data_IF_457146245038
#
_entry.id   IF_457146245038
#
_cell.length_a   1.000
_cell.length_b   1.000
_cell.length_c   1.000
_cell.angle_alpha   90.00
_cell.angle_beta   90.00
_cell.angle_gamma   90.00
#
_symmetry.space_group_name_H-M   'P 1'
#
loop_
_entity.id
_entity.type
_entity.pdbx_description
1 polymer ?
#
# COMPACT_ATOMS: atom_id res chain seq x y z
N UNK A 1 -16.94 0.44 -4.39
CA UNK A 1 -15.92 1.37 -3.69
C UNK A 1 -14.38 0.31 -4.11
N UNK A 2 -13.23 0.37 -4.26
CA UNK A 2 -11.67 -0.20 -4.36
C UNK A 2 -11.21 0.07 -3.22
N UNK A 3 -10.42 -0.43 -2.44
CA UNK A 3 -9.69 0.08 -1.31
C UNK A 3 -8.13 -0.15 -2.11
N UNK A 4 -7.26 0.58 -2.31
CA UNK A 4 -6.09 -0.10 -3.37
C UNK A 4 -4.96 -0.26 -2.65
N UNK A 5 -5.19 -0.48 -0.95
CA UNK A 5 -3.96 -0.35 -0.21
C UNK A 5 -4.19 -1.81 0.70
N UNK A 6 -3.98 -2.88 0.51
CA UNK A 6 -4.50 -4.03 1.31
C UNK A 6 -3.31 -4.94 1.22
N UNK A 7 -2.95 -4.96 2.28
CA UNK A 7 -1.44 -6.47 1.97
C UNK A 7 -1.89 -7.72 2.53
N UNK A 8 -1.21 -8.13 1.08
CA UNK A 8 -1.43 -9.95 1.42
C UNK A 8 0.03 -10.31 2.59
N UNK A 9 -0.30 -11.39 3.19
CA UNK A 9 0.94 -11.60 4.33
C UNK A 9 0.75 -13.24 4.25
N UNK A 10 1.94 -13.61 3.77
CA UNK A 10 2.19 -15.11 3.88
C UNK A 10 3.35 -15.63 4.33
N UNK A 11 3.03 -16.76 5.06
CA UNK A 11 4.46 -17.92 5.64
C UNK A 11 4.91 -18.37 4.13
N UNK A 12 6.13 -19.04 4.02
CA UNK A 12 6.73 -19.64 3.05
C UNK A 12 5.96 -21.23 3.50
N UNK A 13 5.80 -21.42 1.39
CA UNK A 13 5.49 -23.03 1.54
C UNK A 13 6.48 -23.15 0.04
N UNK A 14 6.82 -24.66 -0.63
CA UNK A 14 7.42 -24.59 -1.54
C UNK A 14 6.93 -23.74 -2.95
N UNK A 15 5.27 -23.84 -2.47
CA UNK A 15 4.64 -23.31 -3.52
C UNK A 15 4.25 -21.50 -3.63
N UNK A 16 4.75 -21.13 -3.16
CA UNK A 16 4.02 -20.04 -3.23
C UNK A 16 4.96 -18.56 -3.42
N UNK A 17 6.48 -18.92 -3.41
CA UNK A 17 7.19 -18.22 -3.74
C UNK A 17 7.33 -16.64 -2.42
N UNK A 18 6.65 -17.34 -1.35
CA UNK A 18 6.88 -16.05 -0.14
C UNK A 18 8.01 -16.30 0.51
N UNK A 19 8.56 -15.26 1.80
CA UNK A 19 9.46 -15.61 2.49
C UNK A 19 9.00 -14.49 3.61
N UNK A 20 9.45 -15.28 5.09
CA UNK A 20 9.72 -14.34 5.92
C UNK A 20 11.06 -14.73 6.94
N UNK A 21 11.70 -13.46 6.97
CA UNK A 21 12.90 -13.39 7.72
C UNK A 21 12.87 -14.10 9.38
N UNK A 22 14.08 -15.05 9.76
CA UNK A 22 13.83 -15.41 11.06
C UNK A 22 13.51 -14.06 12.05
N UNK A 23 14.25 -13.03 11.40
CA UNK A 23 14.57 -11.72 12.46
C UNK A 23 13.09 -11.07 12.33
N UNK A 24 11.90 -11.22 11.21
CA UNK A 24 10.65 -10.65 11.28
C UNK A 24 9.87 -11.57 11.87
N UNK A 25 10.19 -12.95 11.85
CA UNK A 25 9.06 -13.65 12.71
C UNK A 25 9.27 -13.59 14.56
N UNK A 26 10.63 -12.99 14.97
CA UNK A 26 10.79 -12.76 15.80
C UNK A 26 10.11 -11.34 16.55
N UNK A 27 9.36 -10.72 15.89
CA UNK A 27 9.04 -9.28 15.58
C UNK A 27 7.83 -8.84 16.79
N UNK A 28 7.88 -7.88 17.74
CA UNK A 28 6.59 -7.76 17.84
C UNK A 28 5.38 -7.41 17.38
N UNK A 29 5.81 -7.18 16.05
CA UNK A 29 4.97 -6.79 15.07
C UNK A 29 4.23 -8.04 14.34
N UNK A 30 5.29 -9.01 14.14
CA UNK A 30 4.77 -10.58 13.61
C UNK A 30 4.07 -10.83 14.75
N UNK A 31 4.11 -10.84 15.96
CA UNK A 31 3.52 -11.67 16.64
C UNK A 31 2.31 -11.30 17.15
N UNK A 32 1.73 -9.99 17.32
CA UNK A 32 0.78 -9.19 17.48
C UNK A 32 0.02 -9.50 16.50
N UNK A 33 0.16 -9.56 14.81
CA UNK A 33 -0.67 -10.45 13.95
C UNK A 33 -0.63 -11.59 13.98
N UNK A 34 -0.05 -12.59 14.55
CA UNK A 34 0.05 -13.99 14.51
C UNK A 34 -1.16 -14.24 15.31
N UNK A 35 -1.09 -13.86 16.56
CA UNK A 35 -1.68 -13.65 17.58
C UNK A 35 -2.94 -13.13 17.61
N UNK A 36 -3.52 -11.90 16.91
CA UNK A 36 -4.45 -11.37 16.44
C UNK A 36 -5.26 -12.50 15.57
N UNK A 37 -4.61 -12.71 14.32
CA UNK A 37 -5.33 -13.49 13.61
C UNK A 37 -5.10 -14.94 13.35
N UNK A 38 -4.80 -15.26 14.66
CA UNK A 38 -4.36 -17.07 15.05
C UNK A 38 -3.48 -17.82 14.05
N UNK A 39 -2.09 -17.32 13.53
CA UNK A 39 -1.72 -17.99 12.66
C UNK A 39 -0.94 -18.77 13.77
N UNK A 40 -0.53 -20.03 12.91
CA UNK A 40 0.57 -21.14 13.28
C UNK A 40 1.41 -21.37 12.41
N UNK A 41 2.88 -20.43 12.77
CA UNK A 41 3.88 -20.52 12.24
C UNK A 41 4.63 -21.69 11.50
N UNK A 42 4.56 -23.03 12.45
CA UNK A 42 4.25 -24.29 12.02
C UNK A 42 3.28 -25.39 11.51
N UNK A 43 2.36 -24.27 10.79
CA UNK A 43 1.63 -24.78 9.32
C UNK A 43 0.95 -23.62 8.84
N UNK A 44 2.21 -23.27 8.08
CA UNK A 44 1.76 -22.19 7.06
C UNK A 44 0.68 -22.31 5.79
N UNK A 45 0.59 -23.55 5.55
CA UNK A 45 -0.07 -23.42 4.32
C UNK A 45 -1.87 -23.11 5.18
N UNK A 46 -2.23 -23.34 6.67
CA UNK A 46 -3.33 -23.32 7.19
C UNK A 46 -2.95 -21.61 7.32
N UNK A 47 -2.07 -21.18 8.30
CA UNK A 47 -2.17 -19.97 8.26
C UNK A 47 -2.22 -19.01 7.18
N UNK A 48 -1.66 -19.01 5.92
CA UNK A 48 -2.32 -18.59 4.94
C UNK A 48 -3.62 -18.70 3.90
N UNK A 49 -3.64 -19.76 4.10
CA UNK A 49 -5.31 -20.30 3.99
C UNK A 49 -6.31 -18.80 5.45
N UNK A 50 -6.12 -19.06 6.20
CA UNK A 50 -6.79 -18.11 7.21
C UNK A 50 -6.77 -17.03 7.16
N UNK A 51 -5.28 -16.33 6.88
CA UNK A 51 -5.22 -14.70 6.91
C UNK A 51 -6.29 -14.16 5.50
N UNK A 52 -6.37 -15.09 4.70
CA UNK A 52 -7.32 -14.59 3.44
C UNK A 52 -8.75 -14.60 3.71
N UNK A 53 -8.65 -16.11 5.05
CA UNK A 53 -10.62 -16.01 4.61
C UNK A 53 -10.88 -15.00 5.59
N UNK A 54 -9.94 -14.05 6.52
CA UNK A 54 -10.43 -13.53 7.51
C UNK A 54 -10.21 -11.89 6.68
N UNK A 55 -9.66 -12.10 5.83
CA UNK A 55 -9.79 -10.90 4.95
C UNK A 55 -10.73 -10.63 4.12
N UNK A 56 -11.24 -11.71 3.48
CA UNK A 56 -12.68 -12.55 3.01
C UNK A 56 -13.78 -11.90 3.63
N UNK A 57 -13.77 -12.32 4.50
CA UNK A 57 -14.92 -12.42 5.62
C UNK A 57 -15.06 -10.93 6.15
N UNK A 58 -13.95 -10.31 6.82
CA UNK A 58 -14.23 -8.46 6.58
C UNK A 58 -14.37 -7.54 5.53
N UNK A 59 -14.26 -8.15 4.12
CA UNK A 59 -14.44 -7.55 3.30
C UNK A 59 -15.96 -7.85 2.58
N UNK A 60 -16.11 -8.91 3.03
CA UNK A 60 -17.54 -9.19 2.68
C UNK A 60 -19.07 -8.73 3.73
N UNK A 61 -18.02 -8.47 4.85
CA UNK A 61 -18.86 -7.70 5.53
C UNK A 61 -19.03 -6.11 5.70
N UNK A 62 -18.15 -5.41 4.74
CA UNK A 62 -18.32 -4.00 4.30
C UNK A 62 -19.11 -3.19 3.75
N UNK A 63 -19.73 -2.58 4.37
CA UNK A 63 -21.01 -1.72 3.57
C UNK A 63 -20.83 -0.77 2.27
N UNK A 64 -19.40 -0.10 2.27
CA UNK A 64 -18.94 1.04 1.71
C UNK A 64 -17.77 0.27 0.48
N UNK A 65 -17.28 -1.01 0.47
CA UNK A 65 -16.41 -1.32 -0.51
C UNK A 65 -16.97 -2.61 -0.90
N UNK A 66 -16.39 -2.91 -1.85
CA UNK A 66 -17.05 -3.66 -2.89
C UNK A 66 -15.13 -5.15 -2.98
N UNK A 67 -14.35 -4.11 -3.45
CA UNK A 67 -12.98 -4.92 -3.70
C UNK A 67 -12.01 -4.40 -2.77
N UNK A 68 -10.85 -5.27 -2.71
CA UNK A 68 -10.16 -4.52 -2.50
C UNK A 68 -8.51 -4.91 -3.43
N UNK A 69 -7.24 -3.95 -3.76
CA UNK A 69 -6.23 -4.50 -3.96
C UNK A 69 -4.93 -5.54 -3.35
N UNK A 70 -5.10 -6.48 -3.56
CA UNK A 70 -3.92 -7.09 -2.75
C UNK A 70 -2.65 -6.86 -2.77
N UNK A 71 -1.74 -6.63 -2.12
CA UNK A 71 -0.34 -6.16 -2.60
C UNK A 71 0.85 -6.90 -1.97
N UNK A 72 1.60 -7.53 -3.01
CA UNK A 72 2.52 -8.06 -2.68
C UNK A 72 3.93 -7.30 -2.46
N UNK A 73 4.60 -7.83 -2.57
CA UNK A 73 6.45 -7.27 -1.22
C UNK A 73 7.10 -8.42 -2.47
N UNK A 74 7.76 -7.47 -3.03
CA UNK A 74 9.59 -7.58 -3.36
C UNK A 74 10.47 -7.68 -2.55
N UNK A 75 11.12 -8.28 -2.66
CA UNK A 75 12.65 -8.14 -1.94
C UNK A 75 14.03 -7.15 -2.39
N UNK A 76 15.15 -7.11 -2.04
CA UNK A 76 16.05 -6.84 -2.02
C UNK A 76 16.63 -7.29 -3.10
N UNK A 77 17.73 -6.41 -4.10
CA UNK A 77 18.01 -7.19 -4.64
C UNK A 77 20.01 -6.30 -4.62
N UNK A 78 20.89 -6.96 -5.34
CA UNK A 78 21.97 -6.73 -5.34
C UNK A 78 22.03 -5.92 -6.53
N UNK A 79 23.23 -5.57 -6.86
CA UNK A 79 23.68 -4.45 -7.98
C UNK A 79 24.02 -5.19 -9.38
N UNK A 80 23.85 -6.31 -9.49
CA UNK A 80 23.62 -7.73 -10.29
C UNK A 80 22.14 -7.97 -10.76
N UNK A 81 21.22 -7.43 -10.28
CA UNK A 81 19.83 -7.68 -10.10
C UNK A 81 19.27 -9.12 -9.63
N UNK A 82 19.97 -9.93 -8.73
CA UNK A 82 19.98 -10.58 -8.37
C UNK A 82 19.12 -10.89 -7.02
N UNK A 83 18.10 -11.30 -6.36
CA UNK A 83 17.60 -11.63 -4.83
C UNK A 83 18.64 -11.52 -3.94
N UNK A 84 18.92 -10.36 -3.13
CA UNK A 84 19.51 -10.70 -1.67
C UNK A 84 18.79 -11.21 -0.59
N UNK A 85 18.76 -12.54 -0.62
CA UNK A 85 17.90 -13.08 0.73
C UNK A 85 18.15 -12.85 2.08
N UNK A 86 19.52 -12.62 2.27
CA UNK A 86 19.95 -12.19 3.27
C UNK A 86 19.89 -10.48 3.88
N UNK A 87 19.25 -9.82 2.90
CA UNK A 87 19.05 -8.40 2.88
C UNK A 87 16.88 -8.46 3.05
N UNK A 88 16.99 -9.47 2.39
CA UNK A 88 14.99 -9.35 2.60
C UNK A 88 14.54 -10.17 3.58
N UNK A 89 13.54 -8.61 3.98
CA UNK A 89 12.99 -9.42 5.46
C UNK A 89 11.74 -10.06 4.93
N UNK A 90 11.23 -9.55 4.48
CA UNK A 90 9.70 -10.11 3.70
C UNK A 90 9.17 -10.04 2.50
N UNK A 91 8.69 -11.10 1.93
CA UNK A 91 8.55 -11.06 -0.12
C UNK A 91 7.28 -11.93 0.62
N UNK A 92 6.24 -11.60 -0.70
CA UNK A 92 5.07 -12.08 -1.12
C UNK A 92 5.08 -12.10 -2.51
N UNK A 93 5.83 -13.21 -2.85
CA UNK A 93 5.19 -13.75 -4.53
C UNK A 93 4.27 -12.86 -5.23
N UNK A 94 4.41 -12.68 -6.32
CA UNK A 94 3.75 -12.59 -7.01
C UNK A 94 2.73 -13.24 -7.98
N UNK A 95 2.96 -14.56 -8.25
CA UNK A 95 1.92 -15.46 -8.05
C UNK A 95 1.45 -15.98 -7.41
N UNK A 96 1.73 -15.69 -6.16
CA UNK A 96 0.96 -16.02 -4.86
C UNK A 96 -0.38 -15.11 -5.03
N UNK A 97 0.27 -14.11 -4.90
CA UNK A 97 -0.86 -12.79 -5.34
C UNK A 97 -1.95 -12.65 -6.27
N UNK A 98 -1.32 -12.99 -7.77
CA UNK A 98 -2.32 -13.43 -8.63
C UNK A 98 -3.29 -14.69 -8.31
N UNK A 99 -2.54 -15.87 -7.99
CA UNK A 99 -3.14 -16.99 -7.67
C UNK A 99 -4.49 -16.64 -6.71
N UNK A 100 -4.15 -15.98 -5.61
CA UNK A 100 -4.90 -15.75 -4.71
C UNK A 100 -6.34 -14.78 -5.43
N UNK A 101 -5.91 -13.83 -6.11
CA UNK A 101 -6.94 -12.29 -7.05
C UNK A 101 -7.64 -13.59 -8.17
N UNK A 102 -7.43 -14.28 -8.18
CA UNK A 102 -7.87 -15.19 -9.56
C UNK A 102 -9.10 -15.94 -8.86
N UNK A 103 -8.36 -16.42 -7.73
CA UNK A 103 -9.06 -17.03 -7.15
C UNK A 103 -10.66 -16.95 -5.84
N UNK A 104 -10.33 -15.62 -5.99
CA UNK A 104 -11.34 -14.79 -5.15
C UNK A 104 -11.99 -13.18 -6.37
N UNK A 105 -11.94 -13.54 -7.53
CA UNK A 105 -12.31 -11.92 -8.79
C UNK A 105 -13.41 -10.91 -8.56
N UNK A 106 -13.90 -11.55 -7.93
CA UNK A 106 -15.33 -10.52 -7.14
C UNK A 106 -14.68 -9.85 -5.78
N UNK A 107 -13.69 -10.05 -5.02
CA UNK A 107 -12.97 -8.86 -3.58
C UNK A 107 -11.99 -8.85 -4.30
N UNK A 108 -11.45 -9.73 -4.89
CA UNK A 108 -9.65 -9.31 -5.08
C UNK A 108 -9.04 -8.76 -6.71
N UNK A 109 -8.22 -7.89 -6.29
CA UNK A 109 -7.18 -7.43 -7.88
C UNK A 109 -6.00 -7.44 -7.72
N UNK A 110 -5.56 -7.94 -8.46
CA UNK A 110 -4.04 -8.11 -8.11
C UNK A 110 -2.95 -6.63 -8.27
N UNK A 111 -2.32 -6.61 -7.35
CA UNK A 111 -1.53 -5.81 -7.02
C UNK A 111 0.26 -6.12 -6.36
N UNK A 112 0.89 -6.66 -7.62
CA UNK A 112 1.66 -6.82 -7.56
C UNK A 112 3.10 -6.36 -6.98
N UNK A 113 4.19 -6.53 -6.75
CA UNK A 113 5.28 -5.61 -6.34
C UNK A 113 6.75 -5.96 -7.16
N UNK A 114 6.77 -5.20 -7.87
CA UNK A 114 8.52 -5.41 -8.33
C UNK A 114 9.69 -4.38 -8.55
N UNK A 115 10.53 -4.75 -7.47
CA UNK A 115 11.55 -3.98 -7.62
C UNK A 115 12.54 -3.40 -8.62
N UNK A 116 12.43 -2.46 -9.29
CA UNK A 116 13.13 -1.82 -10.22
C UNK A 116 14.55 -2.12 -10.46
N UNK A 117 15.17 -2.51 -9.22
CA UNK A 117 16.49 -3.13 -9.48
C UNK A 117 16.56 -4.25 -10.00
N UNK A 118 15.51 -5.47 -10.12
CA UNK A 118 15.79 -6.54 -10.65
C UNK A 118 16.28 -6.46 -11.89
N UNK A 119 17.02 -7.26 -12.66
CA UNK A 119 17.49 -8.11 -13.94
C UNK A 119 16.40 -8.37 -14.88
N UNK A 120 15.14 -8.90 -14.10
CA UNK A 120 14.02 -9.11 -15.10
C UNK A 120 12.78 -8.50 -14.96
N UNK A 121 13.07 -6.84 -14.59
CA UNK A 121 12.13 -6.04 -13.95
C UNK A 121 11.14 -5.68 -14.94
N UNK A 122 11.47 -5.74 -15.79
CA UNK A 122 10.32 -5.78 -17.48
C UNK A 122 9.26 -6.48 -17.75
N UNK A 123 10.08 -7.77 -17.74
CA UNK A 123 9.97 -8.73 -18.34
C UNK A 123 8.79 -9.60 -17.21
N UNK A 124 9.16 -9.24 -16.38
CA UNK A 124 8.55 -9.27 -14.81
C UNK A 124 7.24 -8.77 -14.91
N UNK A 125 7.24 -7.20 -15.23
CA UNK A 125 6.41 -6.23 -15.16
C UNK A 125 5.06 -6.78 -16.59
N UNK A 126 5.94 -7.09 -17.55
CA UNK A 126 4.68 -7.73 -18.62
C UNK A 126 3.99 -8.90 -18.41
N UNK A 127 4.83 -9.63 -17.90
CA UNK A 127 4.51 -10.64 -17.18
C UNK A 127 3.09 -10.82 -16.45
N UNK A 128 3.44 -10.27 -15.29
CA UNK A 128 2.34 -10.10 -14.36
C UNK A 128 0.99 -8.86 -14.83
N UNK A 129 1.26 -7.90 -16.03
CA UNK A 129 0.32 -7.20 -16.73
C UNK A 129 -0.44 -8.04 -17.42
N UNK A 130 -0.12 -8.87 -18.61
CA UNK A 130 -0.80 -10.19 -19.09
C UNK A 130 -1.72 -10.71 -18.02
N UNK A 131 -1.04 -11.20 -17.10
CA UNK A 131 -1.89 -11.91 -16.06
C UNK A 131 -2.76 -11.02 -15.14
N UNK A 132 -3.78 -10.06 -15.71
CA UNK A 132 -4.41 -8.88 -14.83
C UNK A 132 -3.65 -8.28 -14.00
N UNK A 133 -2.37 -8.14 -13.54
CA UNK A 133 -2.01 -7.05 -12.41
C UNK A 133 -2.68 -5.82 -12.58
N UNK A 134 -3.43 -5.40 -11.55
CA UNK A 134 -3.80 -3.83 -11.57
C UNK A 134 -3.44 -2.52 -10.79
N UNK A 135 -2.03 -2.88 -10.34
CA UNK A 135 -1.01 -1.79 -10.11
C UNK A 135 0.24 -2.68 -10.01
N UNK A 136 1.37 -1.96 -9.69
CA UNK A 136 2.49 -2.38 -8.83
C UNK A 136 3.13 -1.59 -7.23
N UNK A 137 2.83 -2.09 -6.61
CA UNK A 137 3.23 -1.75 -5.23
C UNK A 137 5.02 -1.67 -5.16
N UNK A 138 5.59 -0.88 -4.59
CA UNK A 138 7.23 -0.60 -4.14
C UNK A 138 6.91 -0.04 -2.57
N UNK A 139 8.43 -0.32 -1.90
CA UNK A 139 8.91 -0.18 -0.51
C UNK A 139 10.22 0.18 -0.71
N UNK A 140 10.79 1.60 -1.29
CA UNK A 140 11.85 1.93 -1.63
C UNK A 140 12.51 1.77 -0.12
N UNK A 141 12.28 2.16 0.37
CA UNK A 141 13.02 1.89 1.92
C UNK A 141 13.56 0.63 2.47
N UNK A 142 12.56 -0.44 2.05
CA UNK A 142 12.77 -1.60 2.65
C UNK A 142 13.35 -2.50 1.52
N UNK A 143 13.05 -2.63 0.02
CA UNK A 143 13.28 -2.91 -0.57
C UNK A 143 14.75 -1.99 -1.31
N UNK A 144 15.38 -1.36 -1.13
CA UNK A 144 17.18 -1.14 -0.99
C UNK A 144 17.30 -0.41 -2.16
N UNK A 145 15.92 0.59 -2.85
CA UNK A 145 16.09 1.46 -4.05
C UNK A 145 16.16 2.50 -3.75
N UNK A 146 16.58 3.79 -4.60
CA UNK A 146 16.26 5.30 -4.90
C UNK A 146 14.93 4.96 -5.89
N UNK A 147 13.92 5.70 -6.18
CA UNK A 147 12.74 5.74 -6.93
C UNK A 147 13.28 7.07 -7.88
N UNK A 148 14.15 7.53 -7.13
CA UNK A 148 14.87 9.23 -7.67
C UNK A 148 16.41 8.60 -8.93
N UNK A 149 16.32 7.80 -8.94
CA UNK A 149 17.33 6.89 -9.84
C UNK A 149 16.74 7.50 -10.93
N UNK A 150 17.67 7.64 -11.85
CA UNK A 150 17.44 7.66 -13.29
C UNK A 150 17.90 6.51 -14.09
N UNK A 151 18.86 4.96 -13.50
CA UNK A 151 18.87 3.94 -14.28
C UNK A 151 17.32 3.10 -14.48
N UNK A 152 16.93 3.82 -13.42
CA UNK A 152 15.10 3.36 -13.45
C UNK A 152 14.27 3.36 -14.45
N UNK A 153 14.90 4.59 -15.41
CA UNK A 153 13.55 5.18 -16.39
C UNK A 153 13.30 4.17 -17.29
N UNK A 154 13.65 3.39 -17.76
CA UNK A 154 13.19 2.12 -18.85
C UNK A 154 11.93 1.46 -17.69
N UNK A 155 12.11 0.80 -16.62
CA UNK A 155 11.15 0.37 -16.06
C UNK A 155 9.58 1.55 -15.96
N UNK A 156 10.01 2.73 -15.70
CA UNK A 156 9.02 3.84 -15.49
C UNK A 156 8.43 3.87 -16.90
N UNK A 157 8.96 4.06 -18.14
CA UNK A 157 8.57 4.56 -19.65
C UNK A 157 7.28 3.26 -19.78
N UNK A 158 8.25 2.14 -19.11
CA UNK A 158 7.36 0.58 -19.52
C UNK A 158 5.92 0.44 -18.29
N UNK A 159 6.08 1.01 -17.61
CA UNK A 159 4.25 1.19 -16.08
C UNK A 159 3.79 2.11 -16.92
N UNK A 160 4.29 3.48 -17.76
CA UNK A 160 3.59 4.28 -18.45
C UNK A 160 3.05 3.90 -19.71
N UNK A 161 3.67 2.89 -20.48
CA UNK A 161 3.17 2.30 -21.80
C UNK A 161 2.34 1.62 -21.35
N UNK A 162 2.20 0.30 -20.46
CA UNK A 162 1.43 -0.81 -20.34
C UNK A 162 -0.24 0.31 -19.22
N UNK A 163 0.06 1.59 -19.04
CA UNK A 163 -0.34 2.29 -18.04
C UNK A 163 -1.39 1.41 -16.47
N UNK A 164 0.02 0.81 -16.42
CA UNK A 164 0.21 0.16 -14.76
C UNK A 164 0.42 1.81 -13.73
N UNK A 165 -0.42 1.55 -12.97
CA UNK A 165 0.01 2.37 -11.35
C UNK A 165 0.85 1.73 -10.83
N UNK A 166 1.96 2.74 -10.35
CA UNK A 166 2.86 2.65 -9.47
C UNK A 166 2.70 3.19 -8.06
N UNK A 167 1.96 2.56 -7.26
CA UNK A 167 2.20 2.36 -5.81
C UNK A 167 3.04 2.68 -4.57
N UNK A 168 3.93 3.95 -4.49
CA UNK A 168 5.12 3.65 -3.78
C UNK A 168 4.47 3.92 -2.30
N UNK A 169 5.46 3.40 -1.37
CA UNK A 169 5.31 3.60 -0.08
C UNK A 169 6.03 5.28 -0.12
N UNK A 170 5.81 5.95 0.77
CA UNK A 170 6.26 7.38 0.98
C UNK A 170 6.13 7.43 2.51
N UNK A 171 7.32 8.57 3.27
CA UNK A 171 7.51 8.51 4.22
C UNK A 171 8.89 7.48 5.04
N UNK A 172 9.00 7.61 6.52
CA UNK A 172 9.50 6.27 6.77
C UNK A 172 8.89 5.26 7.13
N UNK A 173 9.60 4.09 7.32
CA UNK A 173 9.08 2.60 7.18
C UNK A 173 10.03 2.36 8.45
N UNK A 174 8.70 2.17 9.70
CA UNK A 174 9.34 1.01 10.57
C UNK A 174 8.46 -0.14 11.40
N UNK A 175 7.61 -0.66 10.05
CA UNK A 175 7.69 -2.18 10.53
C UNK A 175 8.24 -3.03 9.45
N UNK A 176 9.39 -2.66 8.37
CA UNK A 176 10.20 -3.21 8.15
C UNK A 176 11.42 -2.66 8.19
N UNK A 177 12.71 -3.24 8.35
CA UNK A 177 13.56 -2.98 8.22
C UNK A 177 14.10 -1.67 7.42
N UNK A 178 14.03 -0.82 7.11
CA UNK A 178 14.56 0.61 6.31
C UNK A 178 15.86 0.86 6.13
N UNK A 179 16.75 0.61 4.91
CA UNK A 179 18.33 0.72 5.19
C UNK A 179 18.50 2.53 4.98
N UNK A 180 17.40 2.89 4.38
CA UNK A 180 17.28 4.17 3.84
C UNK A 180 16.22 4.74 3.57
N UNK A 181 15.97 5.30 4.85
CA UNK A 181 14.67 6.37 5.30
C UNK A 181 14.65 7.65 3.96
N UNK A 182 15.45 7.83 3.41
CA UNK A 182 15.48 8.89 2.64
C UNK A 182 15.10 8.43 1.09
N UNK A 183 15.29 7.18 1.20
CA UNK A 183 13.61 6.54 -0.39
C UNK A 183 12.57 6.80 -0.36
N UNK A 184 12.18 7.20 0.90
CA UNK A 184 10.77 7.54 1.37
C UNK A 184 10.16 8.65 0.74
N UNK A 185 11.52 9.53 0.31
CA UNK A 185 10.72 11.07 -0.14
C UNK A 185 10.29 11.33 -1.22
N UNK A 186 9.17 12.17 -1.44
CA UNK A 186 8.17 12.07 -2.42
C UNK A 186 8.66 12.86 -3.11
N UNK A 187 10.00 13.39 -3.02
CA UNK A 187 10.37 14.48 -4.44
C UNK A 187 10.93 13.37 -5.17
N UNK A 188 11.12 12.28 -5.09
CA UNK A 188 12.02 11.17 -5.63
C UNK A 188 11.22 10.65 -6.55
N UNK A 189 9.59 10.65 -6.42
CA UNK A 189 8.68 10.33 -7.26
C UNK A 189 8.44 11.26 -8.42
N UNK A 190 9.33 12.59 -8.66
CA UNK A 190 9.15 13.47 -9.97
C UNK A 190 10.01 12.69 -11.28
N UNK A 191 10.98 11.76 -11.09
CA UNK A 191 11.50 10.56 -11.98
C UNK A 191 10.25 9.90 -12.72
N UNK A 192 9.84 8.93 -11.69
CA UNK A 192 8.67 7.79 -12.47
C UNK A 192 7.25 8.85 -13.28
N UNK A 193 6.92 10.44 -12.53
CA UNK A 193 6.41 11.14 -13.08
C UNK A 193 6.07 12.07 -14.41
N UNK A 194 8.06 12.66 -14.22
CA UNK A 194 8.42 13.07 -15.84
C UNK A 194 8.46 11.70 -16.81
N UNK A 195 8.49 10.57 -16.46
CA UNK A 195 8.73 9.34 -17.77
C UNK A 195 7.37 8.82 -17.91
N UNK A 196 6.28 9.73 -17.34
CA UNK A 196 4.69 9.67 -17.66
C UNK A 196 3.69 8.23 -16.48
N UNK A 197 4.50 7.76 -16.07
CA UNK A 197 4.00 6.97 -15.00
C UNK A 197 3.04 7.72 -14.49
N UNK A 198 1.29 6.87 -14.15
CA UNK A 198 0.95 7.02 -13.14
C UNK A 198 1.56 6.49 -11.71
N UNK A 199 1.25 7.45 -10.87
CA UNK A 199 2.50 7.59 -9.34
C UNK A 199 0.88 7.66 -8.45
N UNK A 200 0.92 6.78 -7.59
CA UNK A 200 0.37 7.05 -5.90
C UNK A 200 1.25 7.10 -5.06
N UNK A 201 1.33 7.96 -4.33
CA UNK A 201 2.03 8.01 -3.40
C UNK A 201 1.33 7.81 -2.02
N UNK A 202 1.84 6.38 -1.13
CA UNK A 202 1.15 5.53 -0.15
C UNK A 202 0.84 7.03 0.77
N UNK A 203 0.00 6.49 1.60
CA UNK A 203 0.10 7.67 3.33
C UNK A 203 -0.38 8.81 2.89
N UNK A 204 -0.95 9.62 1.96
CA UNK A 204 -1.05 10.98 1.39
C UNK A 204 0.42 11.83 1.74
N UNK A 205 1.16 11.02 1.68
CA UNK A 205 2.54 11.22 1.37
C UNK A 205 3.34 11.72 3.42
N UNK A 206 2.32 12.11 4.02
CA UNK A 206 2.90 11.35 5.28
C UNK A 206 3.74 11.00 5.45
N UNK A 207 4.87 11.88 6.47
CA UNK A 207 6.89 11.30 7.09
C UNK A 207 6.57 10.20 7.95
N UNK A 208 5.11 10.27 8.65
CA UNK A 208 4.81 8.94 9.55
C UNK A 208 5.99 9.35 11.12
N UNK A 209 6.06 10.81 11.08
CA UNK A 209 6.38 11.29 12.36
C UNK A 209 5.34 12.40 13.19
N UNK A 210 4.33 11.64 13.95
CA UNK A 210 3.39 12.77 14.42
C UNK A 210 2.82 13.58 13.70
N UNK A 211 3.17 14.59 14.14
CA UNK A 211 3.08 16.41 14.12
C UNK A 211 3.57 16.85 13.05
N UNK A 212 4.91 16.25 12.90
CA UNK A 212 5.95 16.96 12.06
C UNK A 212 5.72 16.47 10.59
N UNK A 213 4.81 17.32 9.44
CA UNK A 213 4.52 16.89 8.29
C UNK A 213 5.29 17.63 7.08
N UNK A 214 6.86 17.35 7.34
CA UNK A 214 7.28 18.58 6.04
C UNK A 214 6.98 18.27 4.87
N UNK A 215 6.58 16.87 3.78
CA UNK A 215 6.25 16.32 2.58
C UNK A 215 4.78 17.22 2.48
N UNK A 216 3.79 17.56 3.23
CA UNK A 216 2.73 18.11 3.07
C UNK A 216 3.19 18.78 1.51
N UNK A 217 3.76 20.08 1.17
CA UNK A 217 4.15 21.46 0.95
C UNK A 217 4.40 20.45 -0.41
N UNK A 218 4.80 19.56 -0.59
CA UNK A 218 5.50 17.98 -1.57
C UNK A 218 4.03 17.74 -2.39
N UNK A 219 3.21 17.33 -1.42
CA UNK A 219 2.40 16.92 -2.11
C UNK A 219 1.22 17.65 -2.81
N UNK A 220 1.53 18.91 -2.21
CA UNK A 220 0.65 20.13 -2.89
C UNK A 220 1.43 20.37 -4.32
N UNK A 221 2.82 20.30 -3.99
CA UNK A 221 3.36 20.61 -5.23
C UNK A 221 3.60 19.82 -6.54
N UNK A 222 3.09 18.30 -6.29
CA UNK A 222 3.06 17.39 -6.72
C UNK A 222 1.86 17.42 -7.76
N UNK A 223 0.62 17.47 -6.99
CA UNK A 223 -0.85 17.59 -7.34
C UNK A 223 -0.87 18.56 -8.44
N UNK A 224 -0.27 19.54 -8.27
CA UNK A 224 -0.25 20.73 -9.00
C UNK A 224 0.32 20.77 -10.42
N UNK A 225 1.79 19.75 -10.55
CA UNK A 225 2.73 20.19 -11.52
C UNK A 225 2.14 18.62 -12.69
N UNK A 226 1.72 17.61 -11.68
CA UNK A 226 1.72 16.46 -12.27
C UNK A 226 -0.08 15.73 -12.61
N UNK A 227 -0.85 15.62 -13.40
CA UNK A 227 -1.85 15.38 -13.87
C UNK A 227 -1.75 13.70 -13.79
N UNK A 228 -0.73 13.03 -13.31
CA UNK A 228 -0.49 11.60 -13.32
C UNK A 228 0.12 11.30 -11.95
N UNK A 229 -0.11 12.37 -11.02
CA UNK A 229 0.17 12.15 -9.37
C UNK A 229 -1.51 11.91 -9.18
N UNK A 230 -1.22 11.15 -7.78
CA UNK A 230 -1.76 10.67 -6.95
C UNK A 230 -1.68 9.84 -5.23
N UNK A 231 -2.81 10.46 -4.40
CA UNK A 231 -1.75 9.86 -3.25
C UNK A 231 -2.81 9.11 -2.27
N UNK A 232 -2.75 8.26 -2.02
CA UNK A 232 -3.74 7.30 -0.72
C UNK A 232 -4.19 7.68 0.30
N UNK A 233 -5.06 7.74 0.93
CA UNK A 233 -5.61 7.77 2.01
C UNK A 233 -5.18 6.66 3.47
N UNK A 234 -4.02 5.86 3.23
CA UNK A 234 -3.94 4.36 3.83
C UNK A 234 -3.38 5.26 5.26
N UNK A 235 -3.37 4.36 6.42
CA UNK A 235 -2.38 4.60 7.58
C UNK A 235 -2.82 5.56 8.07
N UNK A 236 -3.79 6.69 7.62
CA UNK A 236 -3.91 8.04 8.08
C UNK A 236 -4.65 8.59 9.24
N UNK A 237 -4.68 7.18 10.09
CA UNK A 237 -5.77 7.16 11.08
C UNK A 237 -4.87 6.56 12.15
N UNK A 238 -3.42 6.44 11.76
CA UNK A 238 -2.48 5.96 12.75
C UNK A 238 -1.92 7.13 13.80
N UNK A 239 -1.62 6.90 15.11
CA UNK A 239 -0.85 8.26 15.92
C UNK A 239 0.12 8.89 15.52
N UNK A 240 1.12 8.13 14.60
CA UNK A 240 2.04 8.74 13.58
C UNK A 240 1.88 9.46 12.38
N UNK A 241 0.44 9.27 11.95
CA UNK A 241 0.47 10.36 10.54
C UNK A 241 -0.57 10.96 10.52
N UNK A 242 -2.05 11.00 11.70
CA UNK A 242 -3.38 11.45 11.56
C UNK A 242 -2.65 13.16 11.64
N UNK A 243 -1.94 13.36 11.90
CA UNK A 243 -1.33 14.74 11.36
C UNK A 243 -1.65 15.46 9.82
N UNK A 244 -1.10 14.57 9.13
CA UNK A 244 -1.15 14.57 7.65
C UNK A 244 -3.29 14.50 7.13
N UNK A 245 -3.99 13.52 7.74
CA UNK A 245 -4.99 13.39 7.42
C UNK A 245 -6.00 14.82 7.62
N UNK A 246 -5.76 15.57 9.15
CA UNK A 246 -6.02 17.16 9.53
C UNK A 246 -5.21 17.98 7.90
N UNK A 247 -4.53 17.91 7.65
CA UNK A 247 -4.00 18.71 6.80
C UNK A 247 -4.87 18.67 5.52
N UNK A 248 -5.14 17.76 5.24
CA UNK A 248 -5.92 17.38 3.72
C UNK A 248 -7.18 17.66 4.18
N UNK A 249 -7.94 17.26 5.13
CA UNK A 249 -9.35 17.84 5.57
C UNK A 249 -9.11 19.42 5.48
N UNK A 250 -8.24 20.29 5.46
CA UNK A 250 -8.13 21.82 5.10
C UNK A 250 -8.22 21.85 3.86
N UNK A 251 -7.55 21.01 2.71
CA UNK A 251 -6.81 21.22 1.90
C UNK A 251 -8.16 20.81 0.45
N UNK A 252 -9.65 21.00 0.48
CA UNK A 252 -10.50 20.11 -0.24
C UNK A 252 -9.88 20.23 -1.82
N UNK A 253 -8.91 21.32 -2.15
CA UNK A 253 -8.64 21.13 -3.52
C UNK A 253 -7.70 19.98 -4.04
N UNK A 254 -7.03 19.22 -3.35
CA UNK A 254 -6.52 17.88 -3.48
C UNK A 254 -7.41 16.51 -3.43
N UNK A 255 -8.37 16.68 -2.89
CA UNK A 255 -9.20 15.31 -2.61
C UNK A 255 -9.81 15.02 -3.57
N UNK A 256 -9.72 15.97 -5.26
CA UNK A 256 -9.88 14.79 -6.62
C UNK A 256 -8.36 14.04 -6.93
N UNK A 257 -7.26 13.99 -6.29
CA UNK A 257 -6.33 12.95 -6.15
C UNK A 257 -5.93 12.28 -5.28
N UNK A 258 -7.25 12.07 -3.81
CA UNK A 258 -7.14 11.09 -2.69
C UNK A 258 -7.73 10.08 -3.51
N UNK A 259 -7.39 8.45 -2.96
CA UNK A 259 -7.44 7.73 -3.34
C UNK A 259 -8.17 7.10 -1.74
N UNK A 260 -8.64 6.09 -1.97
CA UNK A 260 -9.43 5.31 -0.51
C UNK A 260 -8.34 4.27 -0.97
N UNK A 261 -7.87 3.99 0.58
CA UNK A 261 -6.75 2.87 1.35
C UNK A 261 -7.26 2.95 3.01
N UNK A 262 -6.86 1.72 2.78
CA UNK A 262 -6.91 1.39 4.62
C UNK A 262 -5.42 0.81 5.21
N UNK A 263 -4.68 0.29 4.52
CA UNK A 263 -3.12 0.05 4.90
C UNK A 263 -3.52 -1.33 5.50
N UNK A 264 -4.58 -2.28 5.38
CA UNK A 264 -4.84 -3.68 6.23
C UNK A 264 -3.73 -4.39 6.17
N UNK A 265 -3.30 -4.62 7.47
CA UNK A 265 -4.45 -5.27 8.27
C UNK A 265 -4.29 -3.94 9.62
N UNK A 266 -3.25 -3.06 9.17
CA UNK A 266 -3.15 -2.06 9.91
C UNK A 266 -4.40 -1.91 11.02
N UNK A 267 -4.53 -0.87 12.21
CA UNK A 267 -5.70 -0.54 12.84
C UNK A 267 -6.02 0.86 12.67
N UNK A 268 -7.49 0.86 12.35
CA UNK A 268 -8.04 1.83 11.98
C UNK A 268 -8.69 2.50 13.16
N UNK A 269 -7.90 4.08 13.82
CA UNK A 269 -8.12 4.55 14.83
C UNK A 269 -9.30 5.78 14.79
N UNK A 270 -10.53 5.74 15.95
CA UNK A 270 -10.82 6.97 15.68
C UNK A 270 -10.66 8.03 16.06
N UNK A 271 -9.13 8.17 16.72
CA UNK A 271 -9.09 9.88 17.02
C UNK A 271 -8.52 10.86 17.08
N UNK A 272 -8.66 10.60 14.79
CA UNK A 272 -8.62 12.08 14.07
C UNK A 272 -10.03 12.77 14.65
N UNK A 273 -10.68 11.98 14.19
CA UNK A 273 -12.50 12.43 14.61
C UNK A 273 -12.76 13.56 16.38
N UNK A 274 -12.15 13.25 17.05
CA UNK A 274 -12.22 13.66 18.31
C UNK A 274 -12.26 14.86 18.94
N UNK A 275 -13.39 15.46 19.19
CA UNK A 275 -13.23 16.90 19.13
C UNK A 275 -13.63 17.88 17.78
N UNK A 276 -13.61 17.14 16.54
CA UNK A 276 -14.10 17.35 15.22
C UNK A 276 -15.04 17.35 14.60
N UNK A 277 -15.88 16.00 14.97
CA UNK A 277 -17.10 15.67 14.79
C UNK A 277 -18.37 15.53 15.55
N UNK A 278 -19.09 15.54 15.61
CA UNK A 278 -20.44 15.66 16.57
C UNK A 278 -20.41 14.46 16.91
N UNK A 279 -20.77 14.15 18.61
CA UNK A 279 -21.02 12.97 19.22
C UNK A 279 -21.36 11.99 18.86
N UNK A 280 -22.65 11.72 18.49
CA UNK A 280 -23.52 11.01 17.82
C UNK A 280 -23.10 10.30 16.41
N UNK A 281 -21.86 10.96 15.72
CA UNK A 281 -21.18 10.47 14.83
C UNK A 281 -19.82 9.76 14.91
N UNK A 282 -19.56 10.53 15.96
CA UNK A 282 -18.08 10.07 16.49
C UNK A 282 -18.41 8.48 17.16
N UNK A 283 -19.94 8.32 18.18
CA UNK A 283 -20.31 7.02 18.47
C UNK A 283 -20.00 6.12 17.55
N UNK A 284 -20.70 6.14 16.44
CA UNK A 284 -21.30 5.62 15.39
C UNK A 284 -19.75 5.27 14.85
N UNK A 285 -18.24 5.90 14.63
CA UNK A 285 -17.33 5.16 14.46
C UNK A 285 -16.74 4.12 15.03
N UNK A 286 -16.95 4.41 16.72
CA UNK A 286 -16.04 3.51 17.10
C UNK A 286 -17.36 2.16 17.74
N UNK A 287 -18.48 2.00 17.25
CA UNK A 287 -19.10 0.99 17.28
C UNK A 287 -19.02 0.39 15.77
N UNK A 288 -18.21 1.01 14.90
CA UNK A 288 -18.14 0.39 13.85
C UNK A 288 -16.94 -0.63 13.80
N UNK A 289 -16.79 -2.17 13.98
CA UNK A 289 -15.71 -3.04 14.36
C UNK A 289 -15.10 -3.85 12.63
N UNK A 290 -16.13 -3.33 11.98
CA UNK A 290 -15.63 -3.24 10.89
C UNK A 290 -14.31 -2.58 9.87
N UNK A 291 -12.66 -2.29 9.67
CA UNK A 291 -12.12 -1.71 9.57
C UNK A 291 -12.19 -1.10 8.14
N UNK A 292 -12.76 -1.35 7.13
CA UNK A 292 -13.19 -1.01 5.92
C UNK A 292 -14.11 0.45 6.21
N UNK A 293 -15.12 -0.08 6.68
CA UNK A 293 -16.24 0.82 6.94
C UNK A 293 -15.95 1.83 7.60
N UNK A 294 -15.23 1.33 8.90
CA UNK A 294 -14.31 2.41 10.17
C UNK A 294 -13.98 3.77 9.61
N UNK A 295 -13.05 3.33 8.26
CA UNK A 295 -12.11 4.33 7.68
C UNK A 295 -12.79 4.94 6.34
N UNK A 296 -14.10 4.50 5.87
CA UNK A 296 -14.97 5.06 5.31
C UNK A 296 -15.59 6.28 6.28
N UNK A 297 -16.28 5.90 7.13
CA UNK A 297 -16.25 6.79 8.12
C UNK A 297 -15.88 7.80 8.64
N UNK A 298 -14.69 8.06 9.22
CA UNK A 298 -13.69 8.78 9.13
C UNK A 298 -13.80 9.78 8.23
N UNK A 299 -13.16 9.52 7.32
CA UNK A 299 -12.98 10.51 6.27
C UNK A 299 -14.21 10.92 5.49
N UNK A 300 -15.43 10.29 5.36
CA UNK A 300 -17.03 11.01 5.68
C UNK A 300 -16.89 12.05 6.65
N UNK A 301 -16.48 11.87 7.65
CA UNK A 301 -16.99 12.63 8.98
C UNK A 301 -16.13 13.81 9.07
N UNK A 302 -14.93 13.57 8.71
CA UNK A 302 -13.80 14.59 8.33
C UNK A 302 -13.97 15.49 7.42
N UNK A 303 -14.87 15.12 6.31
CA UNK A 303 -14.97 16.14 4.86
C UNK A 303 -13.92 16.02 4.05
N UNK A 304 -13.32 14.89 3.77
CA UNK A 304 -12.10 14.19 3.14
C UNK A 304 -12.60 14.12 1.91
N UNK A 305 -12.12 13.96 0.94
CA UNK A 305 -13.08 13.82 -0.07
C UNK A 305 -12.02 12.10 -0.61
N UNK A 306 -12.51 11.55 -1.37
CA UNK A 306 -11.90 10.71 -2.06
C UNK A 306 -12.08 9.56 -3.41
N UNK A 307 -11.49 9.52 -4.69
CA UNK A 307 -11.69 8.61 -5.55
C UNK A 307 -11.81 6.96 -5.04
N UNK A 308 -12.45 6.42 -5.76
CA UNK A 308 -11.88 4.49 -6.39
C UNK A 308 -11.02 4.51 -7.28
N UNK A 309 -9.69 3.68 -6.78
CA UNK A 309 -8.70 3.67 -7.90
C UNK A 309 -9.63 2.87 -9.37
N UNK A 310 -10.86 2.20 -9.06
CA UNK A 310 -10.81 1.32 -10.47
C UNK A 310 -11.24 2.84 -11.16
N UNK A 311 -11.20 3.78 -11.01
CA UNK A 311 -11.12 5.17 -12.01
C UNK A 311 -10.18 5.42 -12.25
N UNK A 312 -9.20 4.92 -12.14
CA UNK A 312 -7.56 5.29 -12.96
C UNK A 312 -7.44 4.21 -14.06
N UNK A 313 -8.10 2.83 -13.83
CA UNK A 313 -8.07 1.62 -14.99
C UNK A 313 -9.30 2.28 -15.51
N UNK A 314 -10.43 2.77 -15.54
CA UNK A 314 -11.15 2.72 -17.08
C UNK A 314 -10.89 4.22 -17.86
N UNK A 315 -10.42 4.50 -16.92
CA UNK A 315 -10.05 6.15 -17.83
C UNK A 315 -8.83 5.98 -18.97
N UNK A 316 -8.32 4.89 -19.26
CA UNK A 316 -7.43 4.47 -20.11
C UNK A 316 -8.16 3.79 -21.79
#
# INVERSE_FOLDING_TARGET
MVDCHVHLAALWTEENGCYISPRMLRSPLFKLLAWKHDLNAQDAAWSNQKYVDDLLAELRKAQYLEKAVLLGMDGVYDASGVLDAGKTEFLVGNDYVLNIARSYPNEFLPGVSINPQRRDAIEELERCTEAGAALVKVLPNSQGFDPGNRQYIPFYRKLAQLKIPLLSHVGYEFSLMGKDQSAGDPNKLRVPLEEGATVIAAHGCSNGLVAYEPYYRTLLDLVRRYVNFFADVSALTLPNRFGMLWRLQRHPEVHARLLFGTDYPLAVFPWPCWGRIGWREFRTIIRTDNRFDRKYLILKALGVGFRSVDQLMTSS
#
